data_IF_038147138595
#
_entry.id   IF_038147138595
#
_cell.length_a   1.000
_cell.length_b   1.000
_cell.length_c   1.000
_cell.angle_alpha   90.00
_cell.angle_beta   90.00
_cell.angle_gamma   90.00
#
_symmetry.space_group_name_H-M   'P 1'
#
loop_
_entity.id
_entity.type
_entity.pdbx_description
1 polymer ?
#
# COMPACT_ATOMS: atom_id res chain seq x y z
N UNK A 1 -34.33 -33.94 -8.84
CA UNK A 1 -34.15 -33.03 -7.87
C UNK A 1 -32.78 -33.30 -7.21
N UNK A 2 -32.25 -34.11 -7.02
CA UNK A 2 -31.05 -34.46 -6.49
C UNK A 2 -29.57 -34.19 -7.18
N UNK A 3 -29.73 -34.71 -8.57
CA UNK A 3 -28.52 -34.18 -9.30
C UNK A 3 -28.55 -32.88 -9.90
N UNK A 4 -29.72 -31.56 -9.32
CA UNK A 4 -29.35 -30.59 -9.94
C UNK A 4 -28.49 -29.47 -8.18
N UNK A 5 -28.66 -30.67 -7.27
CA UNK A 5 -28.37 -30.15 -6.14
C UNK A 5 -27.04 -30.22 -5.47
N UNK A 6 -26.53 -31.42 -6.27
CA UNK A 6 -25.04 -31.94 -6.33
C UNK A 6 -24.13 -31.12 -7.20
N UNK A 7 -24.71 -30.99 -8.73
CA UNK A 7 -23.79 -30.01 -9.85
C UNK A 7 -23.80 -28.25 -9.01
N UNK A 8 -24.80 -28.02 -8.82
CA UNK A 8 -24.71 -26.88 -7.92
C UNK A 8 -23.71 -26.68 -6.77
N UNK A 9 -23.73 -27.51 -5.78
CA UNK A 9 -22.81 -27.85 -5.34
C UNK A 9 -21.44 -27.69 -5.32
N UNK A 10 -21.18 -28.43 -6.14
CA UNK A 10 -20.11 -28.93 -6.99
C UNK A 10 -19.68 -27.99 -7.85
N UNK A 11 -20.14 -26.83 -8.10
CA UNK A 11 -19.88 -25.13 -9.40
C UNK A 11 -19.40 -24.40 -8.02
N UNK A 12 -20.53 -24.82 -6.89
CA UNK A 12 -20.04 -23.61 -5.30
C UNK A 12 -18.84 -23.70 -4.91
N UNK A 13 -18.21 -25.10 -5.17
CA UNK A 13 -17.16 -25.18 -4.02
C UNK A 13 -15.96 -24.89 -4.91
N UNK A 14 -15.89 -25.18 -6.16
CA UNK A 14 -14.83 -25.18 -7.47
C UNK A 14 -15.11 -23.22 -7.58
N UNK A 15 -16.19 -22.86 -7.52
CA UNK A 15 -15.87 -21.12 -7.49
C UNK A 15 -15.54 -20.34 -6.38
N UNK A 16 -15.41 -20.99 -4.79
CA UNK A 16 -14.97 -20.73 -3.63
C UNK A 16 -13.62 -21.34 -3.54
N UNK A 17 -13.05 -22.32 -4.31
CA UNK A 17 -11.74 -22.53 -4.03
C UNK A 17 -10.67 -21.87 -5.21
N UNK A 18 -11.51 -21.60 -6.67
CA UNK A 18 -10.61 -20.68 -7.37
C UNK A 18 -10.43 -19.10 -7.10
N UNK A 19 -11.43 -18.53 -5.86
CA UNK A 19 -11.28 -17.10 -5.45
C UNK A 19 -10.64 -17.62 -4.15
N UNK A 20 -10.67 -18.12 -3.27
CA UNK A 20 -9.34 -18.21 -2.62
C UNK A 20 -7.68 -18.70 -2.95
N UNK A 21 -8.35 -19.37 -4.55
CA UNK A 21 -6.65 -19.58 -5.12
C UNK A 21 -6.18 -17.71 -5.65
N UNK A 22 -7.48 -17.11 -5.85
CA UNK A 22 -7.39 -16.00 -6.74
C UNK A 22 -6.53 -14.61 -5.23
N UNK A 23 -7.67 -14.70 -4.23
CA UNK A 23 -7.13 -14.48 -3.26
C UNK A 23 -5.34 -14.37 -2.40
N UNK A 24 -5.18 -15.74 -2.30
CA UNK A 24 -3.70 -16.29 -1.96
C UNK A 24 -2.58 -15.80 -2.69
N UNK A 25 -3.28 -15.96 -3.74
CA UNK A 25 -1.64 -15.33 -5.07
C UNK A 25 -2.11 -14.15 -5.24
N UNK A 26 -2.82 -13.24 -4.46
CA UNK A 26 -3.03 -11.50 -4.96
C UNK A 26 -2.95 -10.99 -3.26
N UNK A 27 -2.65 -11.68 -2.13
CA UNK A 27 -2.71 -11.01 -1.46
C UNK A 27 -0.78 -11.30 -0.13
N UNK A 28 -0.84 -9.90 0.56
CA UNK A 28 0.27 -10.12 1.28
C UNK A 28 0.25 -10.62 2.58
N UNK A 29 0.40 -12.01 2.87
CA UNK A 29 -0.20 -12.77 3.92
C UNK A 29 -0.15 -12.25 5.52
N UNK A 30 0.87 -10.95 5.66
CA UNK A 30 1.51 -10.28 6.97
C UNK A 30 0.23 -8.89 7.12
N UNK A 31 0.08 -8.48 6.05
CA UNK A 31 -0.38 -7.16 6.20
C UNK A 31 -1.75 -7.16 5.89
N UNK A 32 -2.14 -8.29 4.41
CA UNK A 32 -3.60 -8.17 4.17
C UNK A 32 -3.67 -7.20 2.89
N UNK A 33 -2.93 -6.41 2.43
CA UNK A 33 -2.90 -5.54 1.72
C UNK A 33 -2.34 -6.34 0.36
N UNK A 34 -2.94 -5.82 -0.88
CA UNK A 34 -2.52 -6.64 -1.73
C UNK A 34 -0.87 -6.68 -2.18
N UNK A 35 -0.99 -7.70 -3.14
CA UNK A 35 0.45 -8.02 -2.92
C UNK A 35 1.52 -7.17 -4.46
N UNK A 36 2.94 -7.59 -4.78
CA UNK A 36 3.75 -7.15 -5.61
C UNK A 36 2.85 -7.81 -6.98
N UNK A 37 2.38 -8.75 -6.97
CA UNK A 37 2.18 -9.62 -8.37
C UNK A 37 0.68 -9.11 -8.65
N UNK A 38 -0.07 -8.77 -7.45
CA UNK A 38 -1.58 -8.08 -7.89
C UNK A 38 -1.14 -6.39 -8.23
N UNK A 39 -0.53 -5.61 -7.65
CA UNK A 39 0.44 -4.63 -8.19
C UNK A 39 1.40 -4.60 -9.51
N UNK A 40 1.96 -5.16 -9.97
CA UNK A 40 2.36 -5.35 -11.58
C UNK A 40 1.51 -5.73 -12.96
N UNK A 41 0.46 -6.83 -12.05
CA UNK A 41 -0.88 -6.50 -12.97
C UNK A 41 -1.96 -5.29 -13.25
N UNK A 42 -1.78 -4.96 -12.46
CA UNK A 42 -2.71 -3.60 -11.93
C UNK A 42 -2.26 -2.51 -13.09
N UNK A 43 -0.80 -2.49 -12.92
CA UNK A 43 -0.17 -1.15 -13.53
C UNK A 43 -0.38 -1.43 -14.80
N UNK A 44 -0.32 -2.68 -15.52
CA UNK A 44 -0.32 -2.66 -16.76
C UNK A 44 -1.62 -2.84 -17.24
N UNK A 45 -2.70 -2.38 -16.38
CA UNK A 45 -4.19 -2.23 -16.92
C UNK A 45 -4.76 -0.46 -16.50
N UNK A 46 -3.51 0.17 -16.25
CA UNK A 46 -4.23 1.66 -15.63
C UNK A 46 -3.50 2.15 -17.35
N UNK A 47 -4.90 2.76 -17.11
CA UNK A 47 -5.34 4.00 -18.51
C UNK A 47 -4.65 5.33 -18.51
N UNK A 48 -4.10 5.78 -18.89
CA UNK A 48 -3.53 7.31 -18.69
C UNK A 48 -3.90 8.46 -19.42
N UNK A 49 -5.33 7.88 -19.83
CA UNK A 49 -6.10 8.66 -20.66
C UNK A 49 -7.02 8.88 -19.08
N UNK A 50 -7.47 8.44 -18.20
CA UNK A 50 -7.55 8.28 -17.28
C UNK A 50 -7.12 9.02 -15.93
N UNK A 51 -7.82 9.85 -14.52
CA UNK A 51 -7.21 10.16 -14.12
C UNK A 51 -7.46 10.00 -12.90
N UNK A 52 -6.10 9.37 -12.48
CA UNK A 52 -5.76 8.61 -10.90
C UNK A 52 -4.57 9.36 -10.61
N UNK A 53 -4.46 8.86 -9.18
CA UNK A 53 -3.00 8.80 -8.26
C UNK A 53 -2.87 8.03 -8.08
N UNK A 54 -0.98 8.20 -8.12
CA UNK A 54 0.02 6.96 -7.28
C UNK A 54 0.39 7.63 -6.03
N UNK A 55 0.66 6.51 -5.39
CA UNK A 55 1.09 7.30 -4.01
C UNK A 55 2.39 6.45 -3.84
N UNK A 56 3.52 6.35 -3.57
CA UNK A 56 4.83 5.66 -3.18
C UNK A 56 4.96 6.24 -1.67
N UNK A 57 4.61 5.22 -0.59
CA UNK A 57 5.15 4.85 0.45
C UNK A 57 6.10 4.50 0.81
N UNK A 58 7.02 4.40 2.25
CA UNK A 58 7.95 4.03 2.83
C UNK A 58 8.23 4.13 4.04
N UNK A 59 8.39 2.74 4.86
CA UNK A 59 8.01 2.83 6.50
C UNK A 59 9.56 3.38 6.71
N UNK A 60 9.59 4.80 7.47
CA UNK A 60 11.14 4.79 8.42
C UNK A 60 11.02 4.20 9.42
N UNK A 61 12.80 3.79 9.84
CA UNK A 61 13.02 3.30 10.89
C UNK A 61 12.65 1.74 10.94
N UNK A 62 12.54 1.14 10.25
CA UNK A 62 12.45 -0.51 10.21
C UNK A 62 12.99 -1.27 10.78
N UNK A 63 14.66 -1.14 10.26
CA UNK A 63 15.49 -1.75 10.19
C UNK A 63 16.27 -1.64 12.31
N UNK A 64 15.69 -0.09 12.42
CA UNK A 64 16.07 0.42 13.87
C UNK A 64 14.98 -0.53 14.75
N UNK A 65 13.86 -0.48 14.69
CA UNK A 65 12.98 -1.03 15.43
C UNK A 65 13.32 -2.77 15.40
N UNK A 66 13.62 -3.49 14.41
CA UNK A 66 14.08 -4.65 14.49
C UNK A 66 15.52 -4.88 15.34
N UNK A 67 16.22 -4.02 14.79
CA UNK A 67 17.64 -4.41 15.92
C UNK A 67 17.57 -4.29 17.59
N UNK A 68 16.51 -3.07 17.34
CA UNK A 68 16.20 -2.68 19.16
C UNK A 68 15.04 -4.08 19.45
N UNK A 69 14.44 -4.02 19.02
CA UNK A 69 13.02 -5.06 19.63
C UNK A 69 13.28 -5.78 18.78
N UNK A 70 13.91 -6.62 18.04
CA UNK A 70 13.40 -7.84 17.44
C UNK A 70 12.19 -7.68 16.09
N UNK A 71 11.98 -8.72 15.33
CA UNK A 71 11.34 -9.15 14.18
C UNK A 71 9.93 -8.54 14.11
N UNK A 72 9.24 -8.97 15.72
CA UNK A 72 7.79 -8.80 15.94
C UNK A 72 7.66 -7.19 15.74
N UNK A 73 8.67 -6.10 16.42
CA UNK A 73 8.49 -4.90 16.36
C UNK A 73 8.50 -4.50 14.71
N UNK A 74 9.40 -4.82 14.22
CA UNK A 74 8.94 -4.60 12.79
C UNK A 74 7.38 -5.03 12.33
N UNK A 75 7.09 -5.91 12.23
CA UNK A 75 5.88 -6.85 11.93
C UNK A 75 5.10 -5.78 12.20
N UNK A 76 4.88 -5.30 13.60
CA UNK A 76 3.60 -4.33 13.98
C UNK A 76 3.53 -3.06 13.78
N UNK A 77 4.98 -2.52 13.10
CA UNK A 77 5.03 -1.41 12.75
C UNK A 77 4.65 -1.48 11.04
N UNK A 78 5.21 -2.45 10.22
CA UNK A 78 4.69 -2.81 9.11
C UNK A 78 2.80 -3.13 8.71
N UNK A 79 2.37 -3.99 9.55
CA UNK A 79 1.26 -3.89 10.09
C UNK A 79 0.20 -2.59 10.12
N UNK A 80 0.62 -1.84 11.15
CA UNK A 80 0.13 -0.56 11.57
C UNK A 80 -0.21 0.35 10.22
N UNK A 81 1.35 0.18 9.57
CA UNK A 81 1.34 1.05 8.42
C UNK A 81 0.36 0.53 7.45
N UNK A 82 0.43 -0.56 6.88
CA UNK A 82 -1.10 -1.18 6.31
C UNK A 82 -2.09 -0.89 6.66
N UNK A 83 -2.57 -0.80 8.00
CA UNK A 83 -3.80 -0.47 8.31
C UNK A 83 -4.07 1.06 8.24
N UNK A 84 -3.46 1.86 8.61
CA UNK A 84 -3.23 3.25 8.34
C UNK A 84 -3.69 3.52 6.84
N UNK A 85 -2.72 3.05 5.82
CA UNK A 85 -3.10 3.07 4.97
C UNK A 85 -4.85 2.74 4.13
N UNK A 86 -5.15 0.99 4.42
CA UNK A 86 -6.25 1.06 4.12
C UNK A 86 -7.22 1.54 4.63
N UNK A 87 -7.88 1.90 6.15
CA UNK A 87 -8.14 3.24 6.37
C UNK A 87 -8.78 4.42 5.80
N UNK A 88 -7.58 5.13 5.39
CA UNK A 88 -7.25 6.50 4.76
C UNK A 88 -7.56 5.81 3.26
N UNK A 89 -7.39 4.87 2.37
CA UNK A 89 -7.52 4.71 0.99
C UNK A 89 -8.50 3.81 0.57
N UNK A 90 -9.25 2.88 1.33
CA UNK A 90 -9.97 1.50 0.82
C UNK A 90 -10.94 2.17 0.37
N UNK A 91 -11.44 3.19 0.13
CA UNK A 91 -12.76 3.46 -0.22
C UNK A 91 -12.25 4.19 -2.33
N UNK A 92 -11.50 3.95 -2.28
CA UNK A 92 -10.96 5.36 -2.98
C UNK A 92 -9.83 4.63 -3.97
N UNK A 93 -9.05 3.41 -4.03
CA UNK A 93 -8.38 2.83 -4.38
C UNK A 93 -7.50 1.63 -3.43
N UNK A 94 -6.36 0.96 -4.26
CA UNK A 94 -5.97 -0.42 -3.69
C UNK A 94 -4.39 -0.38 -3.08
N UNK A 95 -4.40 -0.71 -1.80
CA UNK A 95 -3.16 -0.66 -1.01
C UNK A 95 -2.29 -1.65 -1.53
N UNK A 96 -1.65 -1.99 -1.65
CA UNK A 96 -0.16 -2.50 -2.19
C UNK A 96 1.10 -2.64 -1.19
N UNK A 97 1.21 -3.70 -0.77
CA UNK A 97 2.81 -4.29 -0.63
C UNK A 97 4.04 -4.65 -1.22
N UNK A 98 4.61 -3.34 -1.88
CA UNK A 98 5.81 -4.49 -3.14
C UNK A 98 6.92 -4.26 -2.59
N UNK A 99 7.91 -4.35 -1.26
CA UNK A 99 8.84 -4.66 -0.84
C UNK A 99 8.81 -4.36 0.78
N UNK A 100 9.61 -4.89 1.49
CA UNK A 100 9.84 -5.07 2.75
C UNK A 100 9.08 -3.83 4.15
N UNK A 101 9.22 -2.18 3.57
CA UNK A 101 9.23 -1.52 3.89
C UNK A 101 8.12 -0.68 2.87
N UNK A 102 7.92 -1.11 2.08
CA UNK A 102 8.13 -0.24 0.60
C UNK A 102 6.14 -0.67 0.41
N UNK A 103 5.09 0.46 0.50
CA UNK A 103 4.03 0.50 -0.30
C UNK A 103 4.09 0.82 -1.44
N UNK A 104 2.52 0.86 -2.03
CA UNK A 104 1.74 1.38 -3.37
C UNK A 104 0.75 1.84 -2.97
N UNK A 105 -0.02 2.95 -3.38
CA UNK A 105 -1.77 3.21 -3.27
C UNK A 105 -1.44 3.62 -4.53
N UNK A 106 -3.02 3.21 -5.17
CA UNK A 106 -3.12 3.74 -6.94
C UNK A 106 -4.93 3.86 -6.03
N UNK A 107 -4.92 5.26 -6.41
CA UNK A 107 -6.41 5.78 -6.07
C UNK A 107 -7.23 6.15 -7.96
N UNK A 108 -8.06 5.80 -7.88
CA UNK A 108 -8.88 5.44 -9.19
C UNK A 108 -10.49 5.97 -9.02
N UNK A 109 -10.78 6.20 -7.47
CA UNK A 109 -12.33 7.04 -6.77
C UNK A 109 -11.92 8.19 -6.71
N UNK A 110 -12.46 9.40 -7.18
CA UNK A 110 -12.15 10.90 -6.72
C UNK A 110 -11.10 11.23 -6.79
N UNK A 111 -10.05 11.09 -7.02
CA UNK A 111 -8.74 11.41 -7.40
C UNK A 111 -8.06 12.32 -6.63
N UNK A 112 -9.16 13.30 -6.90
CA UNK A 112 -8.86 14.98 -6.44
C UNK A 112 -9.59 15.20 -5.11
N UNK A 113 -9.94 14.10 -4.09
CA UNK A 113 -9.53 14.48 -2.79
C UNK A 113 -8.18 13.91 -2.24
N UNK A 114 -7.23 13.61 -2.94
CA UNK A 114 -6.21 12.85 -2.36
C UNK A 114 -5.58 14.00 -1.09
N UNK A 115 -5.18 15.55 -1.27
CA UNK A 115 -4.96 15.45 0.13
C UNK A 115 -5.89 16.12 1.15
N UNK A 116 -6.76 15.72 1.10
CA UNK A 116 -7.52 14.93 1.89
C UNK A 116 -7.55 14.08 2.48
N UNK A 117 -7.23 13.06 2.18
CA UNK A 117 -6.82 11.44 2.23
C UNK A 117 -5.64 11.33 3.03
N UNK A 118 -4.39 12.01 2.34
CA UNK A 118 -3.29 12.03 2.74
C UNK A 118 -3.76 12.93 4.10
N UNK A 119 -4.27 14.18 4.42
CA UNK A 119 -4.50 14.20 5.58
C UNK A 119 -4.99 13.37 6.42
N UNK A 120 -6.02 12.88 6.16
CA UNK A 120 -6.17 11.20 7.04
C UNK A 120 -5.78 10.42 7.41
N UNK A 121 -4.20 9.98 6.18
CA UNK A 121 -3.53 9.18 6.67
C UNK A 121 -2.46 9.53 7.92
N UNK A 122 -2.26 10.98 7.50
CA UNK A 122 -1.02 11.92 8.17
C UNK A 122 -1.72 11.28 9.68
N UNK A 123 -2.94 12.02 9.89
CA UNK A 123 -3.34 12.00 11.39
C UNK A 123 -3.44 10.23 11.74
N UNK A 124 -3.75 9.40 11.16
CA UNK A 124 -3.94 7.98 11.43
C UNK A 124 -2.85 7.68 12.20
N UNK A 125 -1.55 7.78 11.04
CA UNK A 125 -0.04 7.71 11.85
C UNK A 125 0.49 7.96 12.41
N UNK A 126 0.16 9.50 12.67
CA UNK A 126 0.46 10.51 14.48
C UNK A 126 0.14 9.98 15.37
N UNK A 127 -1.62 9.42 15.43
CA UNK A 127 -2.16 9.06 16.50
C UNK A 127 -1.79 7.20 16.96
N UNK A 128 -1.25 6.37 16.32
CA UNK A 128 -1.05 5.30 16.33
C UNK A 128 0.06 5.23 17.43
N UNK A 129 0.24 4.11 18.26
CA UNK A 129 0.74 3.51 19.42
C UNK A 129 1.26 2.41 19.25
N UNK A 130 1.92 2.02 19.23
CA UNK A 130 2.44 -0.17 19.16
C UNK A 130 2.79 -0.20 20.62
N UNK A 131 2.58 -1.21 20.76
CA UNK A 131 3.32 -2.03 21.57
C UNK A 131 4.77 -2.00 22.46
N UNK A 132 5.59 -2.18 21.04
CA UNK A 132 7.19 -2.70 21.30
C UNK A 132 7.69 -1.05 20.61
N UNK A 133 7.24 -0.23 19.75
CA UNK A 133 7.51 1.20 19.01
C UNK A 133 6.30 1.86 19.39
N UNK A 134 6.59 2.85 20.16
CA UNK A 134 5.43 4.18 21.12
C UNK A 134 4.93 5.09 19.49
N UNK A 135 5.83 5.47 18.36
CA UNK A 135 5.25 5.81 17.58
C UNK A 135 5.73 5.43 16.16
N UNK A 136 5.44 5.85 15.42
CA UNK A 136 5.48 5.61 13.15
C UNK A 136 5.51 6.35 12.91
N UNK A 137 6.31 6.55 11.83
CA UNK A 137 6.83 7.41 10.93
C UNK A 137 7.07 6.92 9.41
N UNK A 138 6.28 7.11 8.34
CA UNK A 138 6.41 7.38 6.96
C UNK A 138 6.86 8.68 6.35
N UNK A 139 7.50 8.04 4.90
CA UNK A 139 7.49 8.80 3.98
C UNK A 139 6.96 8.86 2.43
N UNK A 140 6.48 9.54 2.06
CA UNK A 140 5.51 9.12 0.81
C UNK A 140 5.33 10.35 -0.47
N UNK A 141 5.23 10.06 -1.48
CA UNK A 141 5.22 10.81 -2.43
C UNK A 141 3.90 10.77 -3.05
N UNK A 142 3.41 11.54 -4.12
CA UNK A 142 2.39 11.36 -4.72
C UNK A 142 2.05 12.01 -6.56
N UNK A 143 1.74 11.58 -7.41
CA UNK A 143 1.61 12.19 -8.47
C UNK A 143 0.42 11.41 -9.09
N UNK A 144 -0.67 12.88 -9.74
CA UNK A 144 -1.48 12.35 -10.81
C UNK A 144 -1.13 12.21 -12.16
N UNK A 145 -1.90 11.28 -12.63
CA UNK A 145 -1.59 10.70 -14.05
C UNK A 145 -1.88 12.17 -14.73
N UNK A 146 -2.22 12.90 -14.80
CA UNK A 146 -3.01 14.11 -15.48
C UNK A 146 -2.10 15.37 -14.99
N UNK A 147 -0.46 15.37 -14.54
CA UNK A 147 0.35 16.23 -13.97
C UNK A 147 1.34 16.80 -15.10
N UNK A 148 1.26 15.62 -16.08
CA UNK A 148 2.04 15.88 -17.72
C UNK A 148 1.29 14.87 -18.00
N UNK A 149 2.21 15.17 -19.67
CA UNK A 149 1.66 13.94 -20.56
C UNK A 149 2.97 12.72 -20.37
N UNK A 150 2.46 11.36 -19.46
CA UNK A 150 3.55 10.43 -19.11
C UNK A 150 3.39 9.33 -20.13
N UNK A 151 4.57 8.98 -20.65
CA UNK A 151 4.92 7.57 -21.68
C UNK A 151 4.09 6.20 -20.97
N UNK A 152 3.71 5.95 -19.94
CA UNK A 152 3.57 4.91 -18.97
C UNK A 152 3.56 5.31 -17.46
N UNK A 153 2.21 4.17 -16.85
CA UNK A 153 1.96 4.35 -15.56
C UNK A 153 3.44 4.18 -14.82
N UNK A 154 4.17 3.40 -15.15
CA UNK A 154 5.92 3.29 -14.73
C UNK A 154 6.64 4.40 -14.04
N UNK A 155 6.50 5.37 -16.11
CA UNK A 155 7.18 6.82 -15.15
C UNK A 155 6.32 7.76 -14.10
N UNK A 156 5.11 7.31 -13.87
CA UNK A 156 4.36 8.13 -13.18
C UNK A 156 4.87 7.75 -11.49
N UNK A 157 5.23 6.40 -11.52
CA UNK A 157 5.63 5.52 -10.14
C UNK A 157 6.73 6.05 -9.63
N UNK A 158 7.88 6.26 -11.28
CA UNK A 158 8.88 6.96 -10.82
C UNK A 158 9.32 8.13 -10.52
N UNK A 159 8.12 8.87 -10.47
CA UNK A 159 7.88 10.26 -10.20
C UNK A 159 7.46 10.43 -8.69
N UNK A 160 6.64 9.66 -8.52
CA UNK A 160 6.21 9.61 -7.19
C UNK A 160 6.93 8.75 -5.97
N UNK A 161 8.00 7.90 -6.32
CA UNK A 161 8.94 7.33 -6.09
C UNK A 161 10.15 8.36 -5.24
N UNK A 162 10.73 9.34 -6.37
CA UNK A 162 11.51 10.30 -6.50
C UNK A 162 10.67 11.41 -5.51
N UNK A 163 9.86 11.91 -5.00
CA UNK A 163 9.12 12.24 -4.25
C UNK A 163 9.12 11.97 -2.78
N UNK A 164 8.98 10.80 -2.82
CA UNK A 164 8.87 9.76 -1.65
C UNK A 164 10.32 9.89 -1.23
N UNK A 165 11.24 9.59 -2.13
CA UNK A 165 12.97 9.58 -1.32
C UNK A 165 13.59 11.18 -0.84
N UNK A 166 12.55 11.91 -1.69
CA UNK A 166 12.85 13.34 -0.78
C UNK A 166 12.19 13.65 0.57
N UNK A 167 11.01 12.94 0.83
CA UNK A 167 10.33 12.98 1.86
C UNK A 167 11.19 12.67 3.11
N UNK A 168 12.02 11.76 2.49
CA UNK A 168 12.68 10.53 3.40
C UNK A 168 13.86 11.25 3.78
N UNK A 169 14.32 12.13 2.57
CA UNK A 169 15.84 12.73 2.90
C UNK A 169 15.85 13.98 3.78
N UNK A 170 14.71 14.28 4.08
CA UNK A 170 14.28 15.36 4.77
C UNK A 170 13.65 15.24 6.51
N UNK A 171 13.37 13.95 6.83
CA UNK A 171 12.76 13.08 7.63
C UNK A 171 14.14 12.87 8.55
N UNK A 172 15.28 12.17 7.90
CA UNK A 172 16.73 11.87 8.07
C UNK A 172 17.38 12.84 8.59
N UNK A 173 17.04 13.83 7.63
CA UNK A 173 18.34 15.10 8.13
C UNK A 173 17.55 15.78 9.66
N UNK A 174 16.03 15.77 10.06
CA UNK A 174 15.55 16.70 10.89
C UNK A 174 15.34 15.66 12.29
N UNK A 175 15.37 14.68 12.00
CA UNK A 175 15.19 13.57 13.05
C UNK A 175 16.69 13.20 13.53
N UNK A 176 17.73 13.38 13.01
CA UNK A 176 19.12 12.76 13.27
C UNK A 176 19.05 11.39 13.46
N UNK A 177 17.96 10.77 12.59
CA UNK A 177 18.73 9.19 12.44
C UNK A 177 19.24 8.77 11.68
N UNK A 178 19.86 7.91 11.86
CA UNK A 178 20.98 7.14 10.90
C UNK A 178 19.76 6.55 9.78
N UNK A 179 20.31 6.53 8.55
CA UNK A 179 20.06 5.89 7.67
C UNK A 179 19.81 4.36 7.52
N UNK A 180 21.18 4.00 8.40
CA UNK A 180 21.51 2.30 8.45
C UNK A 180 20.78 1.91 9.66
#
# INVERSE_FOLDING_TARGET
SCCITYMFSKVMKERLEKEKLIYTSNTDELTRCLNRHAYENDMKKLNLSEEWVYISVDLNGLKRANDSYGHMAGDELICAAADCMRDSFHEYGKVYRIGGDEFAVIITENPNQVEELIHSFDSNVANWHGKFVDAMTVSYGWVFSTERNWGSAYEISKAADARMYQSKERYYKESGADRR
#
